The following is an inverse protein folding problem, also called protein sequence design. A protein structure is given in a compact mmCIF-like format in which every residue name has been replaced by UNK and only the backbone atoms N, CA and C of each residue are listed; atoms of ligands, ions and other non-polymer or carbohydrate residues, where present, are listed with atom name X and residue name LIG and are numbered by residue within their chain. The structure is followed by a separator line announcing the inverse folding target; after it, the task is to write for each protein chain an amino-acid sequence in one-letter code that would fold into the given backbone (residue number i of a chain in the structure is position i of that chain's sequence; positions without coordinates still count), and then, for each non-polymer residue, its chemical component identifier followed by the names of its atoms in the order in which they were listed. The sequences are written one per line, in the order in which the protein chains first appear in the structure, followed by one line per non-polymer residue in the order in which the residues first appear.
data_IF_055401156295
#
_entry.id   IF_055401156295
#
_cell.length_a   1.000
_cell.length_b   1.000
_cell.length_c   1.000
_cell.angle_alpha   90.00
_cell.angle_beta   90.00
_cell.angle_gamma   90.00
#
_symmetry.space_group_name_H-M   'P 1'
#
loop_
_entity.id
_entity.type
_entity.pdbx_description
1 polymer ?
#
# COMPACT_ATOMS: atom_id res chain seq x y z
N UNK A 1 41.86 -44.34 11.66
CA UNK A 1 41.62 -44.47 10.13
C UNK A 1 41.37 -43.37 9.80
N UNK A 2 41.82 -42.27 9.53
CA UNK A 2 40.95 -40.65 9.14
C UNK A 2 40.54 -40.02 9.83
N UNK A 3 41.06 -38.87 10.13
CA UNK A 3 41.13 -37.19 10.67
C UNK A 3 40.03 -37.23 9.56
N UNK A 4 39.06 -36.21 10.30
CA UNK A 4 38.58 -34.94 9.38
C UNK A 4 38.68 -33.78 10.59
N UNK A 5 39.42 -32.85 10.08
CA UNK A 5 39.17 -31.31 10.59
C UNK A 5 38.01 -30.33 10.47
N UNK A 6 37.55 -29.83 10.88
CA UNK A 6 36.30 -28.64 10.89
C UNK A 6 36.97 -27.18 9.98
N UNK A 7 36.74 -27.45 8.75
CA UNK A 7 36.78 -25.62 8.39
C UNK A 7 36.26 -24.49 8.77
N UNK A 8 37.43 -23.20 8.83
CA UNK A 8 37.12 -22.32 9.68
C UNK A 8 36.35 -21.26 8.71
N UNK A 9 35.26 -20.69 9.83
CA UNK A 9 34.51 -19.66 9.01
C UNK A 9 35.32 -18.36 9.66
N UNK A 10 35.94 -17.57 8.02
CA UNK A 10 36.78 -16.19 8.43
C UNK A 10 35.41 -14.92 8.40
N UNK A 11 35.28 -14.46 10.04
CA UNK A 11 34.48 -13.14 10.29
C UNK A 11 35.32 -12.22 10.01
N UNK A 12 34.52 -11.19 9.32
CA UNK A 12 35.22 -9.90 8.83
C UNK A 12 34.77 -8.88 10.10
N UNK A 13 35.44 -7.84 10.13
CA UNK A 13 35.61 -6.90 11.41
C UNK A 13 34.73 -6.02 10.97
N UNK A 14 33.70 -6.02 12.21
CA UNK A 14 32.95 -4.92 13.27
C UNK A 14 33.55 -3.47 13.31
N UNK A 15 33.50 -2.58 12.18
CA UNK A 15 33.96 -1.17 12.73
C UNK A 15 33.08 -0.53 13.84
N UNK A 16 33.51 -0.34 14.72
CA UNK A 16 32.64 0.31 16.17
C UNK A 16 32.29 1.87 15.37
N UNK A 17 30.63 2.16 15.23
CA UNK A 17 29.90 2.76 14.84
C UNK A 17 30.11 4.32 16.12
N UNK A 18 30.62 5.80 16.05
CA UNK A 18 30.24 6.63 16.91
C UNK A 18 29.08 7.14 17.34
N UNK A 19 29.10 7.05 18.77
CA UNK A 19 28.52 7.47 19.79
C UNK A 19 27.98 9.21 19.49
N UNK A 20 26.48 9.20 19.29
CA UNK A 20 25.89 10.39 19.33
C UNK A 20 24.90 11.08 20.60
N UNK A 21 25.23 12.23 21.11
CA UNK A 21 24.26 13.25 21.18
C UNK A 21 22.52 13.50 20.83
N UNK A 22 21.41 13.27 21.33
CA UNK A 22 20.01 14.18 20.77
C UNK A 22 20.47 15.59 20.83
N UNK A 23 19.89 15.89 20.04
CA UNK A 23 18.79 16.88 20.05
C UNK A 23 17.91 17.22 18.25
N UNK A 24 16.64 16.80 17.51
CA UNK A 24 16.40 17.72 16.53
C UNK A 24 14.79 17.09 16.71
N UNK A 25 13.74 18.22 16.39
CA UNK A 25 12.33 18.25 15.88
C UNK A 25 12.05 17.61 14.90
N UNK A 26 10.84 16.83 15.16
CA UNK A 26 10.20 16.32 13.78
C UNK A 26 9.06 16.96 13.85
N UNK A 27 8.09 17.33 12.45
CA UNK A 27 7.15 17.39 12.13
C UNK A 27 6.15 16.73 11.94
N UNK A 28 4.92 16.56 12.47
CA UNK A 28 4.29 15.56 12.42
C UNK A 28 3.32 16.38 11.08
N UNK A 29 2.42 16.20 9.94
CA UNK A 29 1.55 16.69 8.84
C UNK A 29 -0.22 16.37 9.98
N UNK A 30 0.35 17.09 10.95
CA UNK A 30 -1.00 17.60 10.89
C UNK A 30 -1.49 18.79 11.76
N UNK A 31 -1.68 19.49 10.57
CA UNK A 31 -1.52 21.05 10.21
C UNK A 31 -2.12 21.71 9.26
N UNK A 32 -3.07 21.49 8.91
CA UNK A 32 -3.36 22.50 7.16
C UNK A 32 -2.74 23.36 7.62
N UNK A 33 -2.16 23.91 6.48
CA UNK A 33 -1.88 25.12 5.72
C UNK A 33 -2.87 26.24 6.24
N UNK A 34 -2.22 27.75 7.03
CA UNK A 34 -3.19 28.43 7.40
C UNK A 34 -3.04 29.19 6.28
N UNK A 35 -4.25 29.67 5.89
CA UNK A 35 -4.40 30.55 5.11
C UNK A 35 -4.40 32.05 5.53
N UNK A 36 -3.58 32.59 5.01
CA UNK A 36 -3.25 34.03 5.57
C UNK A 36 -4.41 35.12 4.69
N UNK A 37 -5.63 35.40 4.99
CA UNK A 37 -6.38 36.50 4.06
C UNK A 37 -5.94 37.64 3.63
N UNK A 38 -5.84 38.22 2.23
CA UNK A 38 -6.86 39.03 2.15
C UNK A 38 -6.70 39.28 0.56
N UNK A 39 -7.20 39.48 -0.19
CA UNK A 39 -7.75 40.68 -1.40
C UNK A 39 -8.70 39.64 -2.22
N UNK A 40 -10.28 40.08 -2.43
CA UNK A 40 -10.97 40.02 -3.66
C UNK A 40 -10.38 41.39 -4.32
N UNK A 41 -10.32 40.97 -5.61
CA UNK A 41 -12.00 41.12 -6.10
C UNK A 41 -12.68 40.21 -7.49
N UNK A 42 -13.81 40.24 -7.55
CA UNK A 42 -14.77 40.21 -9.13
C UNK A 42 -14.46 39.11 -9.96
N UNK A 43 -16.19 38.68 -10.21
CA UNK A 43 -16.44 37.72 -11.01
C UNK A 43 -16.43 38.48 -12.72
N UNK A 44 -15.98 37.97 -13.46
CA UNK A 44 -16.74 37.30 -15.06
C UNK A 44 -15.98 36.60 -15.82
N UNK A 45 -16.75 36.34 -16.81
CA UNK A 45 -16.47 35.43 -18.18
C UNK A 45 -15.53 34.24 -18.25
N UNK A 46 -17.03 32.98 -18.36
CA UNK A 46 -16.70 31.99 -18.79
C UNK A 46 -16.35 32.27 -20.89
N UNK A 47 -15.44 31.78 -20.79
CA UNK A 47 -15.31 31.77 -22.54
C UNK A 47 -14.08 30.52 -22.54
N UNK A 48 -14.27 29.74 -23.60
CA UNK A 48 -13.87 28.93 -23.86
C UNK A 48 -12.36 28.52 -23.68
N UNK A 49 -11.58 27.21 -23.92
CA UNK A 49 -10.53 26.34 -24.26
C UNK A 49 -10.40 26.22 -25.47
N UNK A 50 -9.69 26.69 -26.01
CA UNK A 50 -8.97 25.82 -27.33
C UNK A 50 -8.15 24.96 -27.36
N UNK A 51 -8.17 24.00 -27.87
CA UNK A 51 -7.20 22.62 -28.21
C UNK A 51 -5.79 23.11 -28.61
N UNK A 52 -4.83 22.61 -27.98
CA UNK A 52 -3.75 21.77 -28.51
C UNK A 52 -2.81 21.76 -27.37
N UNK A 53 -2.91 20.16 -28.09
CA UNK A 53 -1.53 19.23 -27.18
C UNK A 53 -0.02 19.93 -28.02
N UNK A 54 0.65 21.08 -27.22
CA UNK A 54 1.95 20.43 -27.98
C UNK A 54 2.86 19.96 -26.69
N UNK A 55 3.67 19.21 -27.27
CA UNK A 55 4.69 17.71 -26.94
C UNK A 55 5.44 19.14 -26.08
N UNK A 56 5.97 19.05 -24.59
CA UNK A 56 6.39 19.49 -23.72
C UNK A 56 7.48 18.78 -23.65
N UNK A 57 8.65 19.18 -24.03
CA UNK A 57 10.28 18.76 -23.86
C UNK A 57 10.59 18.86 -22.27
N UNK A 58 10.47 17.72 -22.05
CA UNK A 58 10.79 17.57 -20.65
C UNK A 58 11.94 18.05 -20.07
N UNK A 59 12.46 18.91 -18.98
CA UNK A 59 13.73 19.80 -18.86
C UNK A 59 14.46 18.82 -18.29
N UNK A 60 15.98 18.70 -18.47
CA UNK A 60 17.46 17.78 -18.17
C UNK A 60 17.05 18.05 -15.96
N UNK A 61 16.85 19.13 -15.74
CA UNK A 61 16.16 19.15 -14.08
C UNK A 61 15.09 18.18 -13.89
N UNK A 62 14.55 17.91 -14.83
CA UNK A 62 13.18 16.70 -14.17
C UNK A 62 13.53 15.45 -14.37
N UNK A 63 14.37 15.41 -15.68
CA UNK A 63 15.10 13.93 -15.09
C UNK A 63 15.91 13.30 -14.05
N UNK A 64 16.26 14.55 -13.04
CA UNK A 64 16.74 13.96 -12.16
C UNK A 64 15.73 13.22 -10.59
N UNK A 65 14.45 14.29 -11.05
CA UNK A 65 13.90 13.55 -10.15
C UNK A 65 13.44 12.02 -9.56
N UNK A 66 13.05 11.77 -10.92
CA UNK A 66 13.05 10.00 -11.13
C UNK A 66 13.83 9.34 -11.09
N UNK A 67 15.02 9.62 -10.38
CA UNK A 67 16.18 9.06 -10.30
C UNK A 67 16.70 9.01 -8.80
N UNK A 68 16.28 10.19 -8.05
CA UNK A 68 16.60 10.61 -6.86
C UNK A 68 15.78 10.16 -5.43
N UNK A 69 14.63 9.62 -5.95
CA UNK A 69 13.50 9.39 -4.80
C UNK A 69 13.19 7.71 -4.95
N UNK A 70 13.56 7.20 -3.46
CA UNK A 70 13.17 5.75 -3.33
C UNK A 70 11.60 5.93 -2.70
N UNK A 71 11.34 4.91 -3.47
CA UNK A 71 9.65 4.44 -3.60
C UNK A 71 9.51 3.19 -2.61
N UNK A 72 8.44 3.50 -1.33
CA UNK A 72 8.93 2.49 -0.33
C UNK A 72 7.23 2.11 -0.20
N UNK A 73 6.56 1.03 -0.43
CA UNK A 73 5.60 -0.04 0.47
C UNK A 73 5.38 -0.91 1.44
N UNK A 74 4.42 -1.27 2.21
CA UNK A 74 4.81 -2.39 2.90
C UNK A 74 4.02 -3.78 1.88
N UNK A 75 4.64 -4.85 3.08
CA UNK A 75 4.45 -5.91 2.08
C UNK A 75 2.45 -6.65 2.37
N UNK A 76 2.05 -5.34 3.07
CA UNK A 76 0.04 -5.83 2.51
C UNK A 76 -0.03 -4.64 1.60
N UNK A 77 0.72 -4.57 1.01
CA UNK A 77 0.36 -3.61 -0.69
C UNK A 77 0.35 -4.54 -1.87
N UNK A 78 -0.85 -4.31 -2.14
CA UNK A 78 -1.43 -5.90 -3.12
C UNK A 78 -1.27 -5.42 -5.03
N UNK A 79 0.08 -5.01 -5.01
CA UNK A 79 0.56 -5.11 -6.54
C UNK A 79 1.28 -6.14 -7.01
N UNK A 80 1.32 -6.77 -8.06
CA UNK A 80 2.46 -7.60 -8.55
C UNK A 80 3.62 -8.07 -7.78
N UNK A 81 4.69 -8.42 -7.47
CA UNK A 81 5.93 -8.67 -6.87
C UNK A 81 6.52 -8.14 -8.00
N UNK A 82 6.55 -9.08 -9.33
CA UNK A 82 7.09 -8.47 -10.84
C UNK A 82 7.21 -6.90 -10.88
N UNK A 83 6.00 -6.31 -10.46
CA UNK A 83 5.41 -5.09 -10.70
C UNK A 83 5.85 -4.06 -9.67
N UNK A 84 6.25 -4.47 -8.38
CA UNK A 84 7.12 -3.72 -7.74
C UNK A 84 8.91 -4.01 -7.79
N UNK A 85 8.78 -4.68 -8.38
CA UNK A 85 10.47 -5.19 -8.59
C UNK A 85 10.93 -4.18 -9.81
N UNK A 86 9.70 -4.09 -10.94
CA UNK A 86 10.24 -3.87 -12.22
C UNK A 86 10.25 -2.18 -12.02
N UNK A 87 9.60 -1.54 -11.01
CA UNK A 87 9.38 -0.04 -10.84
C UNK A 87 10.33 -0.21 -9.64
N UNK A 88 11.04 -0.44 -9.25
CA UNK A 88 12.20 -0.50 -7.58
C UNK A 88 11.67 0.46 -6.50
N UNK A 89 10.15 -0.43 -6.44
CA UNK A 89 9.46 0.26 -5.49
C UNK A 89 9.96 -0.99 -4.56
N UNK A 90 10.77 -0.56 -3.19
CA UNK A 90 11.29 -1.60 -1.75
C UNK A 90 10.29 -1.80 -0.96
N UNK A 91 9.97 -3.11 -1.00
CA UNK A 91 8.57 -3.61 -0.05
C UNK A 91 9.32 -3.90 1.45
N UNK A 92 8.35 -2.83 2.44
CA UNK A 92 9.17 -3.13 3.96
C UNK A 92 8.17 -4.68 4.57
N UNK A 93 9.21 -5.31 4.84
CA UNK A 93 8.50 -6.80 5.46
C UNK A 93 7.38 -6.58 6.43
N UNK A 94 7.00 -8.13 6.47
CA UNK A 94 5.84 -7.86 7.58
C UNK A 94 6.40 -9.60 8.21
N UNK A 95 6.29 -9.52 9.76
CA UNK A 95 6.46 -10.95 10.28
C UNK A 95 5.34 -11.58 10.56
N UNK A 96 5.33 -12.78 10.00
CA UNK A 96 4.43 -13.89 10.19
C UNK A 96 4.33 -14.67 11.53
N UNK A 97 3.72 -14.87 12.53
CA UNK A 97 4.16 -15.60 14.04
C UNK A 97 3.33 -16.68 14.14
N UNK A 98 3.15 -18.17 14.29
CA UNK A 98 2.35 -19.13 14.75
C UNK A 98 2.82 -19.75 15.47
N UNK A 99 2.82 -20.01 16.97
CA UNK A 99 3.65 -21.03 17.53
C UNK A 99 4.77 -20.47 17.55
N UNK A 100 5.72 -21.71 16.69
CA UNK A 100 6.88 -21.88 16.81
C UNK A 100 7.46 -21.61 15.25
N UNK A 101 6.59 -21.42 14.33
CA UNK A 101 6.83 -21.21 12.94
C UNK A 101 6.96 -19.55 12.70
N UNK A 102 7.74 -19.32 12.58
CA UNK A 102 8.13 -17.91 11.93
C UNK A 102 8.66 -17.45 10.45
N UNK A 103 7.81 -16.36 9.77
CA UNK A 103 7.74 -16.40 8.01
C UNK A 103 7.90 -14.72 8.25
N UNK A 104 8.51 -14.69 7.44
CA UNK A 104 9.00 -12.96 6.80
C UNK A 104 8.27 -12.67 5.21
N UNK A 105 6.82 -11.70 5.34
CA UNK A 105 6.20 -11.69 4.03
C UNK A 105 7.39 -10.97 3.80
N UNK A 106 7.63 -10.94 2.50
CA UNK A 106 8.50 -10.16 1.82
C UNK A 106 7.69 -9.66 0.54
N UNK A 107 6.19 -10.20 0.32
CA UNK A 107 5.17 -9.93 -0.96
C UNK A 107 5.63 -10.82 -2.13
N UNK A 108 6.82 -12.08 -1.79
CA UNK A 108 6.71 -13.20 -2.66
C UNK A 108 5.43 -13.79 -2.87
N UNK A 109 5.00 -14.03 -4.13
CA UNK A 109 3.94 -14.71 -4.84
C UNK A 109 4.01 -16.41 -4.23
N UNK A 110 5.24 -16.94 -5.02
CA UNK A 110 5.26 -18.34 -4.30
C UNK A 110 4.86 -18.60 -2.85
N UNK A 111 5.50 -17.87 -1.91
CA UNK A 111 5.73 -18.09 -0.41
C UNK A 111 4.05 -17.92 0.08
N UNK A 112 3.53 -16.56 -0.69
CA UNK A 112 1.81 -16.45 -0.85
C UNK A 112 0.96 -17.13 -0.94
N UNK A 113 1.26 -17.98 -1.81
CA UNK A 113 0.35 -19.39 -2.47
C UNK A 113 0.62 -20.38 -1.84
N UNK A 114 1.87 -20.44 -1.22
CA UNK A 114 1.70 -21.35 -0.30
C UNK A 114 1.02 -21.28 0.93
N UNK A 115 1.47 -20.40 1.82
CA UNK A 115 0.69 -19.84 3.22
C UNK A 115 -0.83 -20.23 2.68
N UNK A 116 -1.53 -19.68 1.65
CA UNK A 116 -3.47 -19.63 1.72
C UNK A 116 -3.24 -21.31 1.24
N UNK A 117 -2.90 -21.92 0.39
CA UNK A 117 -2.76 -23.33 0.04
C UNK A 117 -2.90 -24.43 1.69
N UNK A 118 -1.71 -24.23 2.62
CA UNK A 118 -1.22 -25.08 3.66
C UNK A 118 -1.77 -24.02 4.69
N UNK A 119 -1.89 -23.69 5.18
CA UNK A 119 -1.50 -22.73 6.34
C UNK A 119 -2.70 -21.84 6.72
N UNK A 120 -2.97 -21.44 6.13
CA UNK A 120 -4.23 -20.60 6.13
C UNK A 120 -5.51 -20.71 6.88
N UNK A 121 -5.93 -22.33 6.21
CA UNK A 121 -6.69 -22.84 6.92
C UNK A 121 -6.73 -23.43 8.20
N UNK A 122 -5.73 -23.81 8.88
CA UNK A 122 -5.17 -24.35 9.99
C UNK A 122 -4.06 -23.98 11.07
N UNK A 123 -3.70 -22.66 10.83
CA UNK A 123 -2.89 -21.54 11.38
C UNK A 123 -3.07 -20.65 11.37
N UNK A 124 -4.22 -20.29 10.17
CA UNK A 124 -4.61 -18.43 9.85
C UNK A 124 -5.25 -18.01 11.13
N UNK A 125 -6.03 -18.39 11.87
CA UNK A 125 -6.76 -18.26 13.07
C UNK A 125 -6.02 -17.94 13.93
N UNK A 126 -4.49 -18.48 14.57
CA UNK A 126 -3.68 -18.29 15.31
C UNK A 126 -2.30 -17.21 14.68
N UNK A 127 -2.36 -16.99 14.05
CA UNK A 127 -1.15 -16.51 13.35
C UNK A 127 -1.38 -15.00 13.50
N UNK A 128 -0.26 -13.93 13.78
CA UNK A 128 -0.17 -12.92 14.02
C UNK A 128 0.19 -12.00 12.88
N UNK A 129 0.32 -10.75 12.78
CA UNK A 129 1.63 -9.77 11.68
C UNK A 129 1.68 -9.17 12.77
N UNK A 130 3.50 -9.14 12.72
CA UNK A 130 3.52 -7.91 13.67
C UNK A 130 4.69 -7.04 12.44
N UNK A 131 4.40 -5.39 12.71
CA UNK A 131 5.12 -4.95 11.76
C UNK A 131 6.81 -4.74 12.62
N UNK A 132 7.62 -4.39 11.53
CA UNK A 132 8.80 -4.57 11.87
C UNK A 132 8.95 -2.88 13.09
N UNK A 133 9.80 -3.39 14.14
CA UNK A 133 10.04 -2.10 14.77
C UNK A 133 10.85 -0.79 14.28
N UNK A 134 10.43 0.32 15.06
CA UNK A 134 11.28 1.64 14.66
C UNK A 134 12.58 1.59 14.13
N UNK A 135 13.48 0.73 14.59
CA UNK A 135 14.71 0.27 14.48
C UNK A 135 15.05 -0.71 13.20
N UNK A 136 14.30 -1.62 13.34
CA UNK A 136 14.49 -2.59 11.75
C UNK A 136 14.02 -1.65 10.35
N UNK A 137 13.03 -1.35 10.82
CA UNK A 137 12.34 -0.10 9.75
C UNK A 137 13.14 0.87 9.06
N UNK A 138 14.28 1.56 10.09
CA UNK A 138 15.67 1.97 9.93
C UNK A 138 16.29 1.65 9.10
N UNK A 139 16.74 0.37 9.48
CA UNK A 139 17.71 -0.11 9.42
C UNK A 139 17.48 -0.62 7.55
N UNK A 140 15.83 -1.30 7.34
CA UNK A 140 15.90 -1.55 5.99
C UNK A 140 15.53 -0.50 4.99
N UNK A 141 14.81 1.10 5.56
CA UNK A 141 15.39 2.00 4.23
C UNK A 141 16.79 2.38 4.34
N UNK A 142 17.76 2.55 5.33
CA UNK A 142 18.76 3.07 4.96
C UNK A 142 19.75 1.73 4.23
N UNK A 143 18.99 0.46 4.16
CA UNK A 143 20.30 -0.58 3.37
C UNK A 143 19.72 -0.15 1.83
N UNK A 144 18.27 0.02 1.78
CA UNK A 144 17.70 0.77 0.49
C UNK A 144 18.41 2.05 -0.59
N UNK A 145 18.89 2.95 0.75
CA UNK A 145 19.38 4.08 0.55
C UNK A 145 20.58 4.21 -0.70
N UNK A 146 20.59 4.38 -1.75
CA UNK A 146 21.76 4.67 -2.72
C UNK A 146 22.24 6.34 -2.74
N UNK A 147 23.41 5.93 -3.08
CA UNK A 147 23.88 7.47 -3.03
C UNK A 147 23.33 8.24 -4.01
N UNK A 148 22.58 8.12 -4.58
CA UNK A 148 21.80 9.21 -5.71
C UNK A 148 20.51 9.34 -4.67
N UNK A 149 19.97 9.16 -4.39
CA UNK A 149 18.18 9.23 -3.25
C UNK A 149 19.12 10.15 -2.14
N UNK A 150 18.23 11.35 -2.41
CA UNK A 150 17.98 12.66 -1.57
C UNK A 150 16.76 12.60 -1.23
N UNK A 151 15.94 11.58 -1.18
CA UNK A 151 14.30 11.73 -1.39
C UNK A 151 13.95 10.20 -1.08
N UNK A 152 13.09 10.05 0.59
CA UNK A 152 11.97 8.67 0.33
C UNK A 152 10.66 8.86 0.87
N UNK A 153 9.73 8.09 -0.50
CA UNK A 153 8.39 8.37 0.57
C UNK A 153 8.30 6.70 0.25
N UNK A 154 7.35 6.68 1.28
CA UNK A 154 6.79 5.28 1.86
C UNK A 154 5.64 5.65 1.84
N UNK A 155 4.77 5.00 0.89
CA UNK A 155 3.11 4.35 1.95
C UNK A 155 2.91 3.76 2.03
N UNK A 156 2.42 3.38 3.43
CA UNK A 156 2.05 2.90 4.27
C UNK A 156 0.80 1.91 4.52
N UNK A 157 0.40 0.95 4.87
CA UNK A 157 -1.07 0.19 5.13
C UNK A 157 -1.68 1.81 6.27
N UNK A 158 -2.65 1.73 6.36
CA UNK A 158 -3.73 2.04 6.69
C UNK A 158 -2.87 2.10 8.44
N UNK A 159 -2.78 3.38 9.38
CA UNK A 159 -2.48 3.46 10.78
C UNK A 159 -3.57 2.83 11.78
N UNK A 160 -4.56 2.84 11.05
CA UNK A 160 -6.28 2.07 11.92
C UNK A 160 -6.17 0.78 12.19
N UNK A 161 -4.74 -0.16 11.38
CA UNK A 161 -4.62 -1.45 10.95
C UNK A 161 -3.66 -1.95 11.07
N UNK A 162 -2.50 -1.11 11.31
CA UNK A 162 -1.31 -1.52 11.60
C UNK A 162 -0.22 -0.41 12.39
N UNK A 163 0.69 -0.55 12.88
CA UNK A 163 1.71 -0.08 13.71
C UNK A 163 3.17 0.63 12.70
N UNK A 164 2.66 -0.09 11.85
CA UNK A 164 3.89 0.49 10.27
C UNK A 164 4.17 2.01 10.21
N UNK A 165 3.29 2.58 10.02
CA UNK A 165 3.05 4.26 9.57
C UNK A 165 3.80 4.62 10.70
N UNK A 166 3.35 4.53 12.15
CA UNK A 166 3.76 4.99 13.12
C UNK A 166 5.74 4.72 13.37
N UNK A 167 5.85 3.61 13.29
CA UNK A 167 7.42 2.82 13.12
C UNK A 167 8.03 3.55 12.07
N UNK A 168 7.50 4.04 10.52
CA UNK A 168 7.90 4.05 10.07
C UNK A 168 8.58 6.07 10.13
N UNK A 169 7.36 6.62 10.56
CA UNK A 169 7.36 7.83 11.23
C UNK A 169 8.66 8.27 12.17
N UNK A 170 8.84 7.37 12.78
CA UNK A 170 10.12 7.21 13.65
C UNK A 170 11.54 6.65 13.33
N UNK A 171 11.25 6.12 11.93
CA UNK A 171 12.74 5.72 11.93
C UNK A 171 13.02 6.88 10.68
N UNK A 172 11.93 7.74 10.06
CA UNK A 172 12.48 9.00 9.26
C UNK A 172 12.89 9.87 9.68
N UNK A 173 12.75 10.43 11.37
CA UNK A 173 12.55 10.84 12.19
C UNK A 173 14.71 10.97 12.73
N UNK A 174 14.92 9.68 12.78
CA UNK A 174 16.31 9.18 13.11
C UNK A 174 16.86 9.22 11.38
N UNK A 175 16.61 8.91 10.42
CA UNK A 175 17.55 8.54 9.26
C UNK A 175 17.73 10.32 8.82
N UNK A 176 16.18 11.39 9.21
CA UNK A 176 16.62 12.95 8.58
C UNK A 176 17.89 13.06 9.48
N UNK A 177 17.81 13.26 10.99
CA UNK A 177 18.69 13.49 11.81
C UNK A 177 20.31 12.93 11.28
N UNK A 178 20.23 11.64 11.30
CA UNK A 178 21.79 11.13 10.81
C UNK A 178 22.35 11.77 9.35
N UNK A 179 20.86 11.36 8.79
CA UNK A 179 22.29 11.82 6.81
C UNK A 179 22.19 13.41 6.62
N UNK A 180 21.44 14.33 7.71
CA UNK A 180 21.27 15.86 7.85
C UNK A 180 22.51 16.41 8.16
N UNK A 181 23.08 15.24 9.24
CA UNK A 181 24.53 15.69 9.96
C UNK A 181 25.65 15.25 8.99
N UNK A 182 25.50 14.52 8.78
CA UNK A 182 26.69 13.33 7.57
C UNK A 182 27.01 14.70 6.06
N UNK A 183 25.40 15.28 5.71
CA UNK A 183 25.87 15.77 4.47
C UNK A 183 26.02 17.47 4.45
N UNK A 184 25.69 17.80 5.51
CA UNK A 184 25.97 19.21 6.27
C UNK A 184 27.58 18.80 6.61
N UNK A 185 28.30 18.44 7.03
CA UNK A 185 29.47 17.68 7.08
C UNK A 185 30.48 17.56 5.83
N UNK A 186 29.66 17.24 4.33
CA UNK A 186 30.09 17.22 3.12
C UNK A 186 29.89 18.18 2.46
N UNK A 187 29.40 19.29 2.90
CA UNK A 187 29.14 20.80 2.49
C UNK A 187 27.96 20.82 1.91
N UNK A 188 26.84 19.50 1.49
CA UNK A 188 26.04 19.56 0.89
C UNK A 188 24.12 19.97 1.83
N UNK A 189 24.05 21.54 1.21
CA UNK A 189 22.58 21.85 1.99
C UNK A 189 21.42 21.52 1.75
N UNK A 190 21.46 20.64 0.72
CA UNK A 190 20.06 20.41 0.43
C UNK A 190 19.73 19.48 1.77
N UNK A 191 18.79 19.13 2.37
CA UNK A 191 18.27 18.17 3.55
C UNK A 191 18.09 16.77 2.57
N UNK A 192 18.20 15.75 3.40
CA UNK A 192 17.42 14.21 3.26
C UNK A 192 16.00 14.59 3.43
N UNK A 193 15.26 13.91 2.86
CA UNK A 193 13.97 13.91 3.17
C UNK A 193 13.26 12.71 2.88
N UNK A 194 12.05 12.34 3.93
CA UNK A 194 11.68 11.43 4.09
C UNK A 194 9.77 11.67 4.65
N UNK A 195 9.11 11.43 3.54
CA UNK A 195 8.01 11.27 4.04
C UNK A 195 7.47 9.50 3.66
N UNK A 196 6.05 9.64 4.89
CA UNK A 196 5.44 8.66 5.21
C UNK A 196 3.90 8.56 5.11
N UNK A 197 3.41 8.34 4.23
CA UNK A 197 1.91 8.16 4.14
C UNK A 197 1.02 7.26 4.39
N UNK A 198 0.29 7.44 5.52
CA UNK A 198 -1.35 6.66 5.63
C UNK A 198 -1.45 6.80 4.98
N UNK A 199 -1.78 5.36 4.07
CA UNK A 199 -2.76 5.68 2.94
C UNK A 199 -4.22 5.65 3.46
N UNK A 200 -4.77 5.13 4.93
CA UNK A 200 -6.02 5.14 5.17
C UNK A 200 -6.96 3.96 4.19
N UNK A 201 -6.41 3.38 3.86
CA UNK A 201 -6.98 2.08 3.20
C UNK A 201 -6.04 0.91 3.33
N UNK A 202 -6.56 -0.12 2.78
CA UNK A 202 -5.71 -1.82 2.31
C UNK A 202 -5.45 -2.00 1.52
N UNK A 203 -4.69 -3.23 1.00
CA UNK A 203 -4.59 -4.06 0.08
C UNK A 203 -4.70 -3.50 -1.35
N UNK A 204 -5.49 -3.53 -2.20
CA UNK A 204 -5.65 -3.10 -3.52
C UNK A 204 -5.61 -1.75 -3.14
N UNK A 205 -6.09 -1.14 -2.63
CA UNK A 205 -6.05 0.20 -2.06
C UNK A 205 -5.05 1.00 -1.98
N UNK A 206 -4.29 0.62 -1.06
CA UNK A 206 -2.73 0.88 -0.83
C UNK A 206 -2.02 0.67 -2.47
N UNK A 207 -2.48 -0.11 -3.55
CA UNK A 207 -1.71 -0.36 -4.48
C UNK A 207 -2.58 0.41 -5.70
N UNK A 208 -3.62 1.29 -5.50
CA UNK A 208 -3.91 2.23 -6.28
C UNK A 208 -3.04 3.73 -5.75
N UNK A 209 -2.43 3.76 -4.58
CA UNK A 209 -1.47 4.88 -4.34
C UNK A 209 -0.28 4.89 -5.02
N UNK A 210 0.10 3.51 -4.36
CA UNK A 210 1.78 3.05 -4.79
C UNK A 210 1.87 3.48 -6.68
N UNK A 211 1.05 2.82 -7.41
CA UNK A 211 0.98 2.53 -8.49
C UNK A 211 0.63 4.03 -9.21
N UNK A 212 -0.13 5.15 -8.68
CA UNK A 212 0.11 6.67 -9.03
C UNK A 212 1.11 6.87 -8.67
N UNK A 213 1.80 7.08 -7.29
CA UNK A 213 3.17 7.17 -7.08
C UNK A 213 4.32 7.18 -7.79
N UNK A 214 4.05 5.62 -8.73
CA UNK A 214 5.33 4.97 -9.81
C UNK A 214 4.92 6.15 -10.79
N UNK A 215 3.85 5.96 -11.20
CA UNK A 215 3.02 7.07 -12.52
C UNK A 215 3.28 8.79 -12.21
N UNK A 216 3.59 9.05 -11.26
CA UNK A 216 3.87 11.04 -11.33
C UNK A 216 5.25 10.94 -11.04
N UNK A 217 5.86 10.28 -10.80
CA UNK A 217 7.28 9.88 -10.37
C UNK A 217 7.58 9.57 -11.84
N UNK A 218 7.66 8.67 -12.84
CA UNK A 218 7.63 8.97 -14.44
C UNK A 218 7.37 10.24 -14.88
N UNK A 219 6.59 10.63 -14.23
CA UNK A 219 5.58 11.99 -15.24
C UNK A 219 7.03 13.62 -14.69
N UNK A 220 8.13 12.85 -14.06
CA UNK A 220 9.31 14.10 -13.39
C UNK A 220 8.36 14.87 -12.16
N UNK A 221 7.53 14.45 -11.33
CA UNK A 221 6.69 15.25 -10.14
C UNK A 221 7.46 15.18 -9.04
N UNK A 222 8.09 15.71 -8.44
CA UNK A 222 9.06 15.74 -7.24
C UNK A 222 8.48 14.78 -6.16
N UNK A 223 9.30 14.61 -5.27
CA UNK A 223 8.70 13.91 -4.00
C UNK A 223 8.01 14.87 -3.48
N UNK A 224 8.56 15.73 -2.87
CA UNK A 224 7.38 16.69 -1.96
C UNK A 224 5.77 16.93 -2.32
N UNK A 225 5.77 17.33 -3.80
CA UNK A 225 4.65 17.19 -4.49
C UNK A 225 3.85 15.83 -4.83
N UNK A 226 4.51 15.21 -4.68
CA UNK A 226 3.92 13.46 -4.64
C UNK A 226 3.28 13.27 -3.25
N UNK A 227 4.33 13.34 -2.14
CA UNK A 227 3.47 13.38 -0.47
C UNK A 227 2.14 14.07 -0.55
N UNK A 228 2.06 15.44 -1.29
CA UNK A 228 0.80 16.32 -1.02
C UNK A 228 0.03 15.69 -1.84
N UNK A 229 -0.26 15.19 -3.33
CA UNK A 229 -0.78 14.58 -4.25
C UNK A 229 -1.39 13.22 -3.46
N UNK A 230 -0.32 12.41 -2.49
CA UNK A 230 -0.92 11.06 -2.62
C UNK A 230 -1.80 11.60 -1.21
N UNK A 231 -1.45 12.42 -0.14
CA UNK A 231 -2.42 12.59 1.08
C UNK A 231 -3.48 13.14 0.82
N UNK A 232 -4.02 13.82 -0.31
CA UNK A 232 -5.17 14.36 -1.36
C UNK A 232 -5.79 13.05 -1.57
N UNK A 233 -5.09 12.31 -2.61
CA UNK A 233 -6.12 11.21 -3.27
C UNK A 233 -6.13 9.79 -2.31
N UNK A 234 -5.59 9.98 -1.26
CA UNK A 234 -6.01 8.87 -0.43
C UNK A 234 -7.66 8.71 -0.04
N UNK A 235 -8.06 10.47 0.13
CA UNK A 235 -9.58 10.10 0.43
C UNK A 235 -10.50 10.04 -0.37
N UNK A 236 -9.80 9.82 -1.72
CA UNK A 236 -10.75 9.60 -2.72
C UNK A 236 -10.87 7.52 -3.29
N UNK A 237 -9.63 6.99 -2.58
CA UNK A 237 -9.32 5.50 -2.82
C UNK A 237 -10.47 4.56 -2.42
N UNK A 238 -11.41 4.06 -2.86
CA UNK A 238 -12.50 3.19 -2.25
C UNK A 238 -11.84 1.55 -2.39
N UNK A 239 -11.83 0.90 -1.70
CA UNK A 239 -11.12 -0.30 -1.26
C UNK A 239 -12.58 -1.34 -1.25
N UNK A 240 -13.20 -2.44 -2.07
CA UNK A 240 -14.00 -3.11 -1.63
C UNK A 240 -13.21 -4.72 -0.97
N UNK A 241 -14.32 -5.27 -0.70
CA UNK A 241 -13.09 -6.31 0.09
C UNK A 241 -14.49 -7.66 -0.02
N UNK A 242 -14.51 -8.26 -1.00
CA UNK A 242 -15.21 -9.76 -0.55
C UNK A 242 -14.82 -10.35 0.00
N UNK A 243 -15.14 -11.24 1.22
CA UNK A 243 -14.46 -12.33 2.04
C UNK A 243 -15.56 -13.70 1.58
N UNK A 244 -14.20 -14.32 1.51
CA UNK A 244 -14.71 -15.94 1.11
C UNK A 244 -16.02 -16.90 2.76
N UNK A 245 -15.39 -16.66 3.36
CA UNK A 245 -15.52 -17.09 4.57
C UNK A 245 -15.67 -16.15 5.59
N UNK A 246 -17.00 -15.48 6.13
CA UNK A 246 -17.61 -14.13 6.28
C UNK A 246 -17.03 -15.02 8.26
N UNK A 247 -17.72 -16.25 8.29
CA UNK A 247 -17.03 -16.80 9.79
C UNK A 247 -15.47 -16.28 10.51
N UNK A 248 -14.52 -16.95 9.42
CA UNK A 248 -13.34 -17.17 9.59
C UNK A 248 -13.02 -14.99 9.61
N UNK A 249 -13.35 -13.99 9.00
CA UNK A 249 -12.96 -12.75 9.07
C UNK A 249 -13.77 -12.19 10.27
N UNK A 250 -14.90 -12.79 10.88
CA UNK A 250 -15.29 -12.23 11.93
C UNK A 250 -14.64 -12.92 13.06
N UNK A 251 -14.20 -13.97 12.97
CA UNK A 251 -13.39 -14.34 14.28
C UNK A 251 -12.01 -13.82 14.49
N UNK A 252 -11.43 -13.50 13.10
CA UNK A 252 -10.09 -12.72 13.35
C UNK A 252 -10.35 -11.56 13.82
N UNK A 253 -11.44 -10.38 13.79
CA UNK A 253 -11.54 -9.17 13.82
C UNK A 253 -11.98 -9.24 15.30
N UNK A 254 -12.37 -10.21 15.87
CA UNK A 254 -13.25 -10.78 17.46
C UNK A 254 -11.56 -10.66 18.21
N UNK A 255 -10.50 -11.51 17.69
CA UNK A 255 -9.31 -11.92 17.75
C UNK A 255 -8.46 -10.48 18.16
N UNK A 256 -8.93 -9.95 17.44
CA UNK A 256 -7.83 -8.69 17.24
C UNK A 256 -8.35 -7.28 17.87
N UNK A 257 -9.66 -7.33 18.72
CA UNK A 257 -10.29 -6.05 19.30
C UNK A 257 -11.14 -5.26 18.41
N UNK A 258 -10.79 -5.78 16.82
CA UNK A 258 -11.53 -4.89 15.70
C UNK A 258 -13.35 -4.72 15.82
N UNK A 259 -14.08 -4.02 15.84
CA UNK A 259 -15.00 -3.97 16.11
C UNK A 259 -15.74 -3.61 15.10
N UNK A 260 -14.93 -3.54 13.97
CA UNK A 260 -15.63 -3.04 12.70
C UNK A 260 -16.47 -3.86 11.87
N UNK A 261 -16.18 -5.04 12.41
CA UNK A 261 -17.09 -5.77 11.74
C UNK A 261 -18.46 -6.17 13.05
N UNK A 262 -18.75 -5.63 14.14
CA UNK A 262 -19.20 -5.38 15.17
C UNK A 262 -20.42 -6.36 14.64
N UNK A 263 -21.19 -5.93 13.38
CA UNK A 263 -22.45 -6.11 13.23
C UNK A 263 -22.70 -7.90 12.88
N UNK A 264 -21.78 -8.48 12.29
CA UNK A 264 -21.45 -10.00 12.02
C UNK A 264 -22.10 -11.01 13.22
N UNK A 265 -21.87 -10.56 14.62
CA UNK A 265 -22.67 -11.07 15.67
C UNK A 265 -23.49 -11.29 15.85
N UNK A 266 -24.78 -10.33 14.77
CA UNK A 266 -26.23 -10.86 15.09
C UNK A 266 -26.56 -11.49 14.25
N UNK A 267 -25.87 -12.15 12.71
CA UNK A 267 -26.63 -13.11 11.63
C UNK A 267 -25.82 -14.35 11.69
N UNK A 268 -24.49 -14.65 12.16
CA UNK A 268 -23.88 -15.92 11.41
C UNK A 268 -24.24 -17.13 12.05
N UNK A 269 -25.90 -16.77 12.52
CA UNK A 269 -26.44 -18.40 12.61
C UNK A 269 -27.77 -18.62 11.58
N UNK A 270 -28.24 -17.44 10.73
CA UNK A 270 -29.43 -17.38 10.33
C UNK A 270 -29.39 -17.17 8.93
N UNK A 271 -28.44 -17.19 8.18
CA UNK A 271 -28.50 -16.92 6.83
C UNK A 271 -27.14 -17.30 6.22
N UNK A 272 -27.47 -18.18 5.75
CA UNK A 272 -26.19 -19.62 5.66
C UNK A 272 -25.84 -19.16 4.27
N UNK A 273 -25.80 -18.34 3.64
CA UNK A 273 -25.00 -17.72 2.21
C UNK A 273 -25.39 -16.31 1.77
N UNK A 274 -25.21 -15.28 3.13
CA UNK A 274 -25.24 -13.96 2.86
C UNK A 274 -24.03 -13.57 3.08
N UNK A 275 -22.99 -12.70 2.17
CA UNK A 275 -21.67 -12.61 2.17
C UNK A 275 -21.98 -10.70 2.65
N UNK A 276 -21.12 -10.61 2.94
CA UNK A 276 -20.79 -9.08 3.26
C UNK A 276 -19.91 -8.24 2.30
N UNK A 277 -19.93 -7.35 1.70
CA UNK A 277 -19.16 -6.48 1.33
C UNK A 277 -18.32 -5.78 2.06
N UNK A 278 -17.48 -5.65 2.39
CA UNK A 278 -16.25 -4.37 3.08
C UNK A 278 -16.24 -3.61 2.28
N UNK A 279 -16.24 -2.26 2.95
CA UNK A 279 -15.55 -0.84 2.51
C UNK A 279 -14.60 -0.38 3.10
N UNK A 280 -13.45 -0.03 2.60
CA UNK A 280 -12.16 0.51 3.06
C UNK A 280 -11.93 1.52 2.35
N UNK A 281 -12.53 2.99 3.39
CA UNK A 281 -12.17 4.14 2.85
C UNK A 281 -11.92 5.24 4.08
N UNK A 282 -11.13 6.36 3.98
CA UNK A 282 -10.75 7.42 4.80
C UNK A 282 -10.45 6.71 6.41
N UNK A 283 -9.44 5.53 6.28
CA UNK A 283 -9.24 4.96 7.56
C UNK A 283 -10.25 4.05 8.11
N UNK A 284 -11.47 3.62 7.48
CA UNK A 284 -12.44 2.91 8.43
C UNK A 284 -12.39 1.84 7.44
N UNK A 285 -12.95 1.03 8.11
CA UNK A 285 -13.54 -0.62 7.23
C UNK A 285 -15.03 -0.90 7.78
N UNK A 286 -16.14 -0.62 6.94
CA UNK A 286 -17.37 -1.01 7.14
C UNK A 286 -18.32 -1.89 6.34
N UNK A 287 -19.00 -2.82 6.59
CA UNK A 287 -19.78 -3.14 5.50
C UNK A 287 -20.78 -2.57 4.86
N UNK A 288 -20.59 -2.46 3.63
CA UNK A 288 -21.48 -1.35 2.71
C UNK A 288 -22.38 -2.60 2.04
N UNK A 289 -22.55 -3.40 1.62
CA UNK A 289 -22.96 -4.35 1.20
C UNK A 289 -23.40 -6.12 1.17
N UNK A 290 -24.62 -6.27 1.24
CA UNK A 290 -25.07 -7.79 1.77
C UNK A 290 -25.51 -8.18 0.63
N UNK A 291 -24.97 -9.57 -0.35
CA UNK A 291 -25.37 -10.14 -1.48
C UNK A 291 -25.13 -11.70 -1.22
N UNK A 292 -26.07 -12.18 -1.47
CA UNK A 292 -26.58 -13.65 -1.60
C UNK A 292 -25.50 -14.22 -2.29
N UNK A 293 -24.56 -15.29 -2.15
CA UNK A 293 -23.64 -16.14 -2.84
C UNK A 293 -21.86 -15.40 -3.36
N UNK A 294 -21.25 -15.95 -2.75
CA UNK A 294 -19.85 -15.09 -3.48
C UNK A 294 -19.31 -14.36 -4.80
N UNK A 295 -20.11 -16.03 -5.31
CA UNK A 295 -19.61 -15.26 -7.23
C UNK A 295 -20.67 -13.92 -7.55
N UNK A 296 -21.80 -13.45 -6.77
CA UNK A 296 -22.86 -12.40 -7.17
C UNK A 296 -22.00 -11.17 -6.65
N UNK A 297 -21.34 -11.90 -5.36
CA UNK A 297 -20.80 -10.40 -4.24
C UNK A 297 -19.57 -9.96 -5.48
N UNK A 298 -18.75 -10.99 -5.81
CA UNK A 298 -17.45 -10.26 -6.83
C UNK A 298 -18.30 -9.88 -7.91
N UNK A 299 -19.18 -10.08 -8.61
CA UNK A 299 -19.62 -9.84 -10.11
C UNK A 299 -20.25 -8.35 -9.43
N UNK A 300 -20.87 -8.30 -8.50
CA UNK A 300 -21.65 -6.86 -7.63
C UNK A 300 -20.23 -5.55 -7.88
N UNK A 301 -19.01 -6.20 -6.65
CA UNK A 301 -18.07 -5.18 -6.91
C UNK A 301 -17.21 -5.12 -8.32
N UNK A 302 -17.14 -6.14 -9.27
CA UNK A 302 -16.61 -6.07 -10.26
C UNK A 302 -17.65 -4.96 -11.22
N UNK A 303 -18.99 -4.97 -11.16
CA UNK A 303 -19.75 -4.72 -12.19
C UNK A 303 -19.75 -2.88 -11.54
N UNK A 304 -19.66 -2.75 -10.30
CA UNK A 304 -19.21 -0.99 -9.47
C UNK A 304 -17.85 -0.86 -10.29
N UNK A 305 -16.84 -1.33 -10.22
CA UNK A 305 -15.63 -0.93 -10.92
C UNK A 305 -15.58 -0.44 -12.30
N UNK A 306 -16.61 -1.30 -13.19
CA UNK A 306 -16.92 -1.24 -14.66
C UNK A 306 -17.63 0.26 -14.30
N UNK A 307 -18.01 0.76 -13.88
CA UNK A 307 -19.38 1.69 -14.12
C UNK A 307 -18.45 3.01 -13.65
N UNK A 308 -17.71 2.71 -12.30
CA UNK A 308 -16.81 3.81 -12.16
C UNK A 308 -15.44 4.18 -13.22
N UNK A 309 -14.83 3.12 -13.83
CA UNK A 309 -14.20 3.50 -14.92
C UNK A 309 -15.08 3.92 -16.33
N UNK A 310 -16.37 3.34 -16.65
CA UNK A 310 -17.03 4.35 -17.36
C UNK A 310 -17.23 5.96 -17.32
N UNK A 311 -17.49 6.22 -15.75
CA UNK A 311 -17.49 7.51 -15.39
C UNK A 311 -16.37 8.42 -15.79
N UNK A 312 -15.34 7.56 -15.81
CA UNK A 312 -14.42 8.41 -14.80
C UNK A 312 -13.75 8.53 -13.59
N UNK A 313 -12.34 7.73 -13.62
CA UNK A 313 -11.42 7.84 -12.33
C UNK A 313 -10.64 8.97 -12.24
N UNK A 314 -10.64 9.63 -10.79
CA UNK A 314 -9.72 10.28 -10.67
C UNK A 314 -7.74 10.26 -11.28
N UNK A 315 -7.74 9.04 -11.00
CA UNK A 315 -6.41 8.55 -11.57
C UNK A 315 -6.57 6.83 -12.54
N UNK A 316 -5.90 6.80 -13.66
CA UNK A 316 -6.12 5.53 -14.76
C UNK A 316 -5.84 4.08 -14.05
N UNK A 317 -5.88 3.87 -12.73
CA UNK A 317 -5.63 2.98 -12.02
C UNK A 317 -6.58 1.92 -11.46
N UNK A 318 -6.77 0.64 -11.79
CA UNK A 318 -7.56 -0.28 -11.03
C UNK A 318 -6.76 -1.26 -10.28
N UNK A 319 -6.77 -1.40 -9.41
CA UNK A 319 -6.21 -2.77 -8.07
C UNK A 319 -7.24 -3.97 -7.96
N UNK A 320 -7.04 -5.57 -8.04
CA UNK A 320 -7.50 -6.23 -7.96
C UNK A 320 -6.87 -7.39 -7.11
N UNK A 321 -6.99 -7.67 -6.45
CA UNK A 321 -6.19 -8.87 -5.66
C UNK A 321 -7.08 -9.99 -5.27
N UNK A 322 -6.66 -11.21 -5.25
CA UNK A 322 -7.32 -12.74 -4.46
C UNK A 322 -6.25 -13.12 -3.41
N UNK A 323 -6.86 -13.34 -2.43
CA UNK A 323 -6.33 -14.88 -1.58
C UNK A 323 -6.52 -16.11 -1.92
N UNK A 324 -5.66 -16.49 -3.32
CA UNK A 324 -5.57 -17.42 -3.80
C UNK A 324 -5.09 -17.40 -4.83
N UNK A 325 -4.85 -19.11 -5.86
CA UNK A 325 -4.69 -18.52 -6.97
C UNK A 325 -5.30 -17.28 -8.35
N UNK A 326 -4.83 -16.35 -8.77
CA UNK A 326 -5.19 -15.46 -9.37
C UNK A 326 -5.86 -16.20 -10.81
N UNK A 327 -5.99 -17.02 -11.66
CA UNK A 327 -6.27 -17.33 -12.67
C UNK A 327 -7.62 -17.77 -12.36
N UNK A 328 -8.02 -18.22 -11.15
CA UNK A 328 -9.65 -18.31 -10.82
C UNK A 328 -10.24 -16.92 -11.24
N UNK A 329 -9.33 -16.18 -10.76
CA UNK A 329 -10.60 -14.40 -11.05
C UNK A 329 -10.56 -14.40 -12.64
N UNK A 330 -9.25 -14.52 -13.04
CA UNK A 330 -8.67 -14.06 -14.32
C UNK A 330 -9.60 -14.44 -15.32
N UNK A 331 -10.05 -15.63 -15.21
CA UNK A 331 -11.06 -16.64 -16.22
C UNK A 331 -12.37 -16.25 -15.80
N UNK A 332 -12.87 -15.36 -15.04
CA UNK A 332 -14.19 -14.88 -14.64
C UNK A 332 -14.50 -14.00 -15.52
N UNK A 333 -15.83 -14.22 -15.81
CA UNK A 333 -16.62 -13.41 -17.28
C UNK A 333 -16.62 -12.15 -16.64
N UNK A 334 -16.76 -11.92 -14.99
CA UNK A 334 -16.85 -10.07 -14.82
C UNK A 334 -15.11 -9.49 -15.13
N UNK A 335 -14.41 -10.61 -14.51
CA UNK A 335 -12.71 -9.84 -14.82
C UNK A 335 -12.49 -9.18 -15.86
N UNK A 336 -13.07 -10.47 -17.19
CA UNK A 336 -12.73 -10.14 -18.65
C UNK A 336 -13.39 -8.89 -18.45
N UNK A 337 -14.68 -8.67 -17.98
CA UNK A 337 -15.04 -7.25 -18.83
C UNK A 337 -14.92 -6.33 -18.25
N UNK A 338 -13.98 -6.31 -16.80
CA UNK A 338 -13.70 -5.06 -15.95
C UNK A 338 -12.42 -4.79 -17.00
N UNK A 339 -11.37 -5.75 -17.06
CA UNK A 339 -10.32 -5.51 -17.97
C UNK A 339 -10.78 -4.71 -19.49
N UNK A 340 -11.66 -6.02 -20.30
CA UNK A 340 -11.81 -4.88 -21.45
C UNK A 340 -12.75 -3.65 -21.32
N UNK A 341 -13.29 -3.22 -20.43
CA UNK A 341 -13.49 -1.76 -20.50
C UNK A 341 -12.53 -0.81 -19.52
N UNK A 342 -11.31 -1.42 -19.19
CA UNK A 342 -10.15 -0.28 -18.64
C UNK A 342 -9.14 -0.32 -19.93
N UNK A 343 -9.00 -1.22 -20.71
CA UNK A 343 -8.21 -1.47 -21.73
C UNK A 343 -8.89 -0.16 -22.72
N UNK A 344 -10.23 -0.16 -22.86
CA UNK A 344 -11.18 1.00 -23.86
C UNK A 344 -10.70 2.18 -23.25
N UNK A 345 -10.87 2.41 -22.27
CA UNK A 345 -10.45 3.87 -21.14
C UNK A 345 -9.38 4.08 -21.02
N UNK A 346 -8.27 3.43 -21.28
CA UNK A 346 -6.49 3.69 -20.72
C UNK A 346 -6.78 4.12 -19.59
N UNK A 347 -7.35 2.85 -18.59
CA UNK A 347 -7.22 2.76 -17.15
C UNK A 347 -6.02 1.19 -17.00
N UNK A 348 -4.90 1.25 -16.56
CA UNK A 348 -4.38 0.29 -16.01
C UNK A 348 -4.79 -0.98 -15.44
N UNK A 349 -5.05 -1.93 -15.45
CA UNK A 349 -5.76 -2.89 -14.72
C UNK A 349 -4.49 -3.52 -14.18
N UNK A 350 -5.00 -3.68 -12.37
CA UNK A 350 -3.56 -4.93 -11.90
C UNK A 350 -4.14 -5.76 -11.42
N UNK A 351 -3.58 -7.10 -11.46
CA UNK A 351 -4.42 -8.06 -11.08
C UNK A 351 -3.27 -8.77 -10.15
N UNK A 352 -3.37 -9.49 -8.80
CA UNK A 352 -2.68 -9.45 -8.22
C UNK A 352 -2.48 -10.68 -7.06
N UNK A 353 -1.72 -11.70 -6.81
CA UNK A 353 -1.75 -12.62 -5.35
C UNK A 353 -1.91 -11.62 -4.22
N UNK A 354 -3.37 -11.84 -3.57
CA UNK A 354 -3.25 -10.91 -2.33
C UNK A 354 -2.28 -11.13 -1.78
N UNK A 355 -1.48 -10.33 -0.88
CA UNK A 355 -0.87 -10.03 0.47
C UNK A 355 -0.71 -11.08 1.64
N UNK A 356 0.05 -12.14 2.04
CA UNK A 356 -0.23 -12.97 3.56
C UNK A 356 -0.64 -12.15 4.22
N UNK A 357 -0.38 -11.04 4.96
CA UNK A 357 -1.18 -10.21 5.90
C UNK A 357 -2.60 -10.00 5.19
N UNK A 358 -2.86 -9.42 3.83
CA UNK A 358 -4.37 -9.28 3.61
C UNK A 358 -5.11 -11.02 3.75
N UNK A 359 -4.58 -12.04 2.94
CA UNK A 359 -5.12 -13.28 3.40
C UNK A 359 -5.80 -13.78 4.96
N UNK A 360 -4.49 -13.65 6.01
CA UNK A 360 -4.72 -13.65 7.10
C UNK A 360 -6.05 -12.91 7.87
N UNK A 361 -6.13 -11.45 7.62
CA UNK A 361 -7.16 -11.01 7.54
C UNK A 361 -8.57 -11.17 7.50
N UNK A 362 -8.39 -11.90 6.32
CA UNK A 362 -9.67 -11.53 5.49
C UNK A 362 -10.37 -12.88 4.87
N UNK A 363 -9.47 -13.84 4.67
CA UNK A 363 -9.22 -15.53 4.64
C UNK A 363 -8.67 -15.55 3.27
N UNK A 364 -8.90 -16.91 3.02
CA UNK A 364 -8.53 -17.62 1.70
C UNK A 364 -9.94 -17.46 0.44
N UNK A 365 -9.16 -17.04 -0.33
CA UNK A 365 -10.89 -17.32 -1.31
C UNK A 365 -10.94 -15.47 -1.08
N UNK A 366 -10.80 -14.76 -0.22
CA UNK A 366 -11.07 -13.03 -0.53
C UNK A 366 -10.76 -12.53 -1.60
N UNK A 367 -11.50 -11.65 -2.01
CA UNK A 367 -11.51 -10.45 -3.36
C UNK A 367 -11.24 -9.20 -2.81
N UNK A 368 -9.89 -8.75 -3.42
CA UNK A 368 -10.37 -6.97 -3.38
C UNK A 368 -10.19 -6.33 -4.01
N UNK A 369 -10.91 -5.15 -4.04
CA UNK A 369 -10.76 -4.48 -5.79
C UNK A 369 -10.59 -2.62 -5.66
N UNK A 370 -9.74 -1.95 -5.94
CA UNK A 370 -9.68 -0.44 -4.97
C UNK A 370 -9.66 0.29 -6.78
N UNK A 371 -10.41 1.61 -6.82
CA UNK A 371 -9.96 2.68 -7.43
C UNK A 371 -10.27 3.80 -6.69
N UNK A 372 -9.48 5.11 -7.44
CA UNK A 372 -9.75 6.43 -7.22
C UNK A 372 -11.05 7.37 -8.45
N UNK A 373 -12.25 7.69 -7.01
CA UNK A 373 -13.44 8.17 -7.44
C UNK A 373 -13.83 9.47 -6.65
N UNK A 374 -14.66 10.39 -7.14
CA UNK A 374 -15.52 11.41 -6.48
C UNK A 374 -16.09 10.80 -5.04
N UNK A 375 -16.92 9.90 -5.44
CA UNK A 375 -17.47 9.85 -4.76
C UNK A 375 -18.07 8.11 -5.03
N UNK A 376 -18.55 7.47 -3.94
CA UNK A 376 -18.69 5.67 -4.05
C UNK A 376 -20.22 5.89 -3.11
N UNK A 377 -21.32 5.17 -4.26
CA UNK A 377 -22.70 4.93 -3.29
C UNK A 377 -22.97 3.41 -3.30
N UNK A 378 -22.55 2.75 -1.84
CA UNK A 378 -22.52 1.57 -1.88
C UNK A 378 -23.22 1.25 -0.19
#
# INVERSE_FOLDING_TARGET
MLNAQPVAAVGLPLRAAPKYSSDAYAYSTHGGFAKTADSTPRADNVHRLPSALRSASVNAADRSAVANTLLITDAACDLPAEWLAANKVAVLPIKIHVDDWHLIDLHDEYDTLEFFRKDIATKGMRAQSEPLSPLETRDFVQSNLRKEINAVIEVAIASSRSKIYMNSLAAAQNLMLMHGRVRRNMGIHEPFKMWVVDSETVFAGQGVLVAEAVRQLQAGMSAAKLAQHLDTLRHHVHTLVVPKDLFYLYSRAKIKGDNSVGWLTYNVGKMLDIKAVVHAYAGKTEPCMKVRGYDDAVKRVMDIAITKVREGLITPIVTVSYAGNIDDVRESASFVALESVCMRRGVTLHLSTMSMTGGLNVGAGALSIAFACQSLDV
#
